data_IF_505389482022
#
_entry.id   IF_505389482022
#
_cell.length_a   1.000
_cell.length_b   1.000
_cell.length_c   1.000
_cell.angle_alpha   90.00
_cell.angle_beta   90.00
_cell.angle_gamma   90.00
#
_symmetry.space_group_name_H-M   'P 1'
#
loop_
_entity.id
_entity.type
_entity.pdbx_description
1 polymer ?
#
# COMPACT_ATOMS: atom_id res chain seq x y z
N UNK A 1 -3.89 13.66 8.79
CA UNK A 1 -3.10 13.53 7.21
C UNK A 1 -3.23 12.03 6.74
N UNK A 2 -3.94 10.83 6.64
CA UNK A 2 -3.82 9.69 7.39
C UNK A 2 -4.75 8.91 5.78
N UNK A 3 -5.44 9.66 4.55
CA UNK A 3 -6.42 8.94 3.75
C UNK A 3 -6.28 9.17 2.65
N UNK A 4 -4.73 10.35 1.95
CA UNK A 4 -4.99 10.60 0.58
C UNK A 4 -4.66 9.29 -0.22
N UNK A 5 -3.59 8.46 0.20
CA UNK A 5 -3.46 7.08 0.14
C UNK A 5 -4.15 6.71 -0.92
N UNK A 6 -5.30 6.49 0.19
CA UNK A 6 -6.58 5.85 -0.08
C UNK A 6 -6.99 6.01 -1.39
N UNK A 7 -7.26 7.41 -2.13
CA UNK A 7 -7.79 7.73 -3.41
C UNK A 7 -6.60 7.03 -4.31
N UNK A 8 -5.49 6.92 -4.27
CA UNK A 8 -4.85 6.29 -5.15
C UNK A 8 -4.81 4.76 -5.28
N UNK A 9 -5.63 4.05 -4.13
CA UNK A 9 -6.08 2.76 -4.51
C UNK A 9 -6.63 2.23 -5.60
N UNK A 10 -5.83 1.19 -6.26
CA UNK A 10 -6.34 0.01 -7.45
C UNK A 10 -6.62 -1.01 -6.61
N UNK A 11 -7.83 -1.84 -7.20
CA UNK A 11 -7.24 -3.52 -7.24
C UNK A 11 -6.98 -4.16 -8.36
N UNK A 12 -5.86 -4.99 -8.44
CA UNK A 12 -5.21 -5.27 -9.05
C UNK A 12 -6.16 -6.76 -9.16
N UNK A 13 -6.78 -7.54 -9.97
CA UNK A 13 -7.75 -9.05 -10.17
C UNK A 13 -6.56 -10.17 -10.09
N UNK A 14 -5.55 -9.84 -9.67
CA UNK A 14 -4.09 -11.04 -9.09
C UNK A 14 -4.68 -11.36 -7.43
N UNK A 15 -4.97 -10.95 -6.66
CA UNK A 15 -5.18 -10.70 -5.17
C UNK A 15 -4.06 -9.95 -4.72
N UNK A 16 -3.75 -8.82 -5.76
CA UNK A 16 -3.21 -7.56 -4.92
C UNK A 16 -4.00 -6.40 -4.86
N UNK A 17 -3.66 -5.54 -4.07
CA UNK A 17 -3.96 -4.11 -4.58
C UNK A 17 -3.11 -3.10 -4.87
N UNK A 18 -2.71 -1.90 -5.48
CA UNK A 18 -1.68 -1.30 -5.70
C UNK A 18 -2.03 -0.27 -4.81
N UNK A 19 -0.99 0.71 -3.97
CA UNK A 19 -1.26 1.79 -4.22
C UNK A 19 0.10 2.99 -5.13
N UNK A 20 -0.59 3.46 -6.12
CA UNK A 20 -0.01 4.32 -7.02
C UNK A 20 0.86 5.07 -6.46
N UNK A 21 1.85 5.45 -6.45
CA UNK A 21 2.93 6.45 -6.10
C UNK A 21 2.69 7.98 -5.98
N UNK A 22 2.56 8.61 -5.04
CA UNK A 22 1.88 9.63 -5.33
C UNK A 22 3.29 10.66 -4.08
N UNK A 23 3.05 12.11 -4.14
CA UNK A 23 3.70 12.67 -3.24
C UNK A 23 5.19 12.63 -3.41
N UNK A 24 6.02 12.28 -2.13
CA UNK A 24 7.31 11.93 -1.95
C UNK A 24 8.07 10.41 -2.13
N UNK A 25 6.50 9.42 -2.28
CA UNK A 25 6.98 8.05 -2.84
C UNK A 25 8.19 7.92 -4.23
N UNK A 26 9.03 7.00 -4.60
CA UNK A 26 9.92 7.12 -4.78
C UNK A 26 9.50 5.54 -6.07
N UNK A 27 8.87 5.09 -5.46
CA UNK A 27 7.98 3.66 -6.12
C UNK A 27 6.90 3.44 -5.84
N UNK A 28 5.81 2.71 -6.63
CA UNK A 28 4.70 2.30 -6.61
C UNK A 28 4.49 1.10 -4.74
N UNK A 29 3.50 1.22 -4.35
CA UNK A 29 3.41 0.15 -2.94
C UNK A 29 2.15 -0.87 -3.99
N UNK A 30 2.29 -1.75 -3.24
CA UNK A 30 1.69 -3.28 -3.56
C UNK A 30 1.45 -3.72 -1.96
N UNK A 31 0.09 -4.74 -2.32
CA UNK A 31 -0.50 -5.16 -0.81
C UNK A 31 -1.22 -6.69 -1.28
N UNK A 32 -0.48 -7.42 -0.80
CA UNK A 32 -1.17 -9.04 -1.20
C UNK A 32 -2.65 -8.83 -0.55
N UNK A 33 -3.66 -8.24 -1.26
CA UNK A 33 -5.59 -8.77 -0.89
C UNK A 33 -6.03 -8.61 -1.56
N UNK A 34 -7.09 -9.57 -1.31
CA UNK A 34 -8.50 -8.95 -2.32
C UNK A 34 -9.65 -7.74 -1.00
N UNK A 35 -10.25 -7.18 -1.67
CA UNK A 35 -10.73 -6.21 -1.84
C UNK A 35 -11.85 -6.49 0.36
N UNK A 36 -11.94 -7.43 -0.13
CA UNK A 36 -12.70 -7.98 1.01
C UNK A 36 -11.94 -8.28 2.18
N UNK A 37 -10.78 -9.20 2.37
CA UNK A 37 -9.83 -9.27 3.59
C UNK A 37 -9.35 -7.43 3.59
N UNK A 38 -9.03 -6.85 2.18
CA UNK A 38 -8.95 -5.20 2.98
C UNK A 38 -9.67 -4.65 4.01
N UNK A 39 -10.82 -4.69 3.18
CA UNK A 39 -11.92 -3.86 4.03
C UNK A 39 -12.21 -4.46 5.43
N UNK A 40 -12.44 -5.64 5.66
CA UNK A 40 -12.17 -6.45 7.13
C UNK A 40 -11.32 -5.99 8.64
N UNK A 41 -10.34 -5.64 7.61
CA UNK A 41 -8.29 -5.62 8.41
C UNK A 41 -8.13 -4.56 8.26
N UNK A 42 -8.67 -3.32 7.77
CA UNK A 42 -8.31 -2.01 7.59
C UNK A 42 -7.96 -1.55 9.37
N UNK A 43 -6.52 -1.39 9.67
CA UNK A 43 -5.77 -0.69 10.31
C UNK A 43 -4.97 0.32 9.52
N UNK A 44 -5.29 1.38 9.32
CA UNK A 44 -4.86 2.67 8.71
C UNK A 44 -3.38 2.48 8.65
N UNK A 45 -2.92 2.47 9.56
CA UNK A 45 -1.40 2.99 9.80
C UNK A 45 -0.69 1.59 8.91
N UNK A 46 -1.18 0.68 8.53
CA UNK A 46 0.10 -0.45 8.03
C UNK A 46 0.15 -0.21 6.64
N UNK A 47 -0.71 0.13 5.62
CA UNK A 47 -0.64 1.17 4.71
C UNK A 47 0.20 2.25 4.62
N UNK A 48 -0.35 2.87 5.66
CA UNK A 48 0.64 4.32 5.48
C UNK A 48 2.25 4.19 6.13
N UNK A 49 2.69 2.92 6.84
CA UNK A 49 4.08 2.28 6.91
C UNK A 49 4.56 2.01 5.72
N UNK A 50 3.44 1.42 4.61
CA UNK A 50 3.89 0.77 3.42
C UNK A 50 4.53 2.10 2.49
N UNK A 51 3.61 3.06 2.79
CA UNK A 51 3.86 4.59 1.84
C UNK A 51 4.80 5.00 2.29
N UNK A 52 5.02 5.25 3.18
CA UNK A 52 6.49 5.95 4.21
C UNK A 52 7.65 4.93 3.41
N UNK A 53 7.36 3.51 3.67
CA UNK A 53 8.63 3.13 3.01
C UNK A 53 9.16 3.31 1.50
N UNK A 54 8.03 3.31 0.94
CA UNK A 54 7.99 3.91 -0.43
C UNK A 54 8.59 5.47 -0.52
N UNK A 55 9.01 6.04 0.60
CA UNK A 55 9.72 7.46 0.50
C UNK A 55 11.02 7.09 0.46
N UNK A 56 11.67 5.74 0.85
CA UNK A 56 13.20 5.52 1.34
C UNK A 56 14.22 5.63 -0.34
N UNK A 57 14.94 6.66 -0.54
CA UNK A 57 16.13 6.99 -0.94
C UNK A 57 16.54 5.35 -1.35
N UNK A 58 16.70 5.28 -2.60
CA UNK A 58 17.00 4.14 -3.62
C UNK A 58 15.96 2.64 -3.51
N UNK A 59 14.87 2.87 -2.76
CA UNK A 59 13.87 1.39 -3.22
C UNK A 59 13.73 1.38 -4.59
N UNK A 60 13.83 0.09 -5.04
CA UNK A 60 13.72 -0.49 -6.40
C UNK A 60 12.48 -1.27 -6.67
N UNK A 61 11.42 -1.34 -7.43
CA UNK A 61 10.45 -1.74 -7.90
C UNK A 61 9.34 -0.98 -7.69
N UNK A 62 9.05 -2.21 -6.45
CA UNK A 62 7.24 -1.42 -5.63
C UNK A 62 7.70 -1.72 -4.27
N UNK A 63 7.08 -1.37 -3.81
CA UNK A 63 7.37 -1.50 -2.02
C UNK A 63 6.08 -2.62 -1.79
N UNK A 64 6.42 -3.63 -0.95
CA UNK A 64 5.35 -5.20 -1.10
C UNK A 64 4.98 -5.36 0.61
N UNK A 65 3.77 -5.45 1.00
CA UNK A 65 3.16 -5.77 1.93
C UNK A 65 2.42 -7.03 1.89
N UNK A 66 2.76 -8.29 2.69
CA UNK A 66 1.93 -9.29 2.56
C UNK A 66 1.50 -9.41 3.40
N UNK A 67 0.51 -10.72 2.97
CA UNK A 67 -1.52 -10.58 3.14
C UNK A 67 -1.92 -10.79 5.00
N UNK A 68 -0.48 -11.04 5.62
CA UNK A 68 -0.53 -10.89 6.86
C UNK A 68 -0.04 -9.41 7.86
N UNK A 69 -0.13 -8.08 6.95
CA UNK A 69 -0.13 -7.22 7.69
C UNK A 69 -0.30 -6.52 8.71
N UNK A 70 0.52 -5.98 9.52
CA UNK A 70 -0.35 -5.44 10.89
C UNK A 70 0.81 -4.44 11.19
N UNK A 71 0.14 -3.79 11.76
CA UNK A 71 0.98 -1.96 12.63
C UNK A 71 2.02 -2.77 13.80
#
# INVERSE_FOLDING_TARGET
MGDEWRKHLQTEDDGTMRIKSHGRMNVDARIVTDQTHFNNHIDDRGPEQLVNAAEIPGIVGEAWAMADWHF
#
